data_IF_482981493609
#
_entry.id   IF_482981493609
#
_cell.length_a   1.000
_cell.length_b   1.000
_cell.length_c   1.000
_cell.angle_alpha   90.00
_cell.angle_beta   90.00
_cell.angle_gamma   90.00
#
_symmetry.space_group_name_H-M   'P 1'
#
loop_
_entity.id
_entity.type
_entity.pdbx_description
1 polymer ?
#
# COMPACT_ATOMS: atom_id res chain seq x y z
N UNK A 1 -24.63 17.54 12.49
CA UNK A 1 -24.07 17.34 11.46
C UNK A 1 -23.99 16.25 10.97
N UNK A 2 -23.93 15.11 11.42
CA UNK A 2 -24.15 13.85 11.27
C UNK A 2 -25.24 13.19 10.27
N UNK A 3 -26.22 14.24 10.23
CA UNK A 3 -27.79 13.80 9.71
C UNK A 3 -27.45 14.26 8.37
N UNK A 4 -26.91 15.48 8.54
CA UNK A 4 -27.06 15.94 6.62
C UNK A 4 -25.67 15.35 6.11
N UNK A 5 -24.91 14.33 6.57
CA UNK A 5 -23.85 13.91 5.61
C UNK A 5 -24.41 12.37 5.37
N UNK A 6 -25.51 11.78 6.22
CA UNK A 6 -26.58 10.41 6.29
C UNK A 6 -27.10 11.17 4.53
N UNK A 7 -27.99 11.87 4.94
CA UNK A 7 -29.08 12.39 3.89
C UNK A 7 -28.39 12.74 2.67
N UNK A 8 -26.96 13.65 2.19
CA UNK A 8 -25.94 13.58 1.69
C UNK A 8 -25.75 12.21 1.05
N UNK A 9 -25.46 11.35 1.25
CA UNK A 9 -24.90 10.15 1.21
C UNK A 9 -26.14 9.04 0.43
N UNK A 10 -27.55 9.04 0.96
CA UNK A 10 -28.98 8.48 0.61
C UNK A 10 -29.32 9.31 -0.64
N UNK A 11 -28.89 10.54 -0.93
CA UNK A 11 -29.21 11.56 -2.19
C UNK A 11 -27.97 10.99 -3.07
N UNK A 12 -27.12 10.53 -3.01
CA UNK A 12 -25.86 9.82 -3.90
C UNK A 12 -26.21 8.85 -4.24
N UNK A 13 -26.76 8.01 -3.21
CA UNK A 13 -26.79 6.47 -3.42
C UNK A 13 -28.48 6.43 -4.95
N UNK A 14 -29.34 6.98 -4.43
CA UNK A 14 -30.31 6.99 -5.03
C UNK A 14 -30.06 7.03 -6.42
N UNK A 15 -29.47 8.29 -6.60
CA UNK A 15 -28.72 8.96 -8.12
C UNK A 15 -28.20 8.04 -8.82
N UNK A 16 -27.26 7.22 -8.20
CA UNK A 16 -26.17 6.27 -8.72
C UNK A 16 -27.28 4.79 -9.10
N UNK A 17 -28.39 4.35 -8.08
CA UNK A 17 -29.11 3.49 -8.63
C UNK A 17 -29.79 3.09 -10.10
N UNK A 18 -30.66 5.02 -10.07
CA UNK A 18 -31.52 5.30 -10.63
C UNK A 18 -30.55 5.40 -12.67
N UNK A 19 -29.00 5.69 -12.47
CA UNK A 19 -28.32 5.77 -13.42
C UNK A 19 -28.24 4.41 -13.83
N UNK A 20 -27.70 3.23 -12.88
CA UNK A 20 -27.62 1.75 -12.78
C UNK A 20 -28.36 1.12 -13.43
N UNK A 21 -29.55 1.33 -13.17
CA UNK A 21 -31.34 0.61 -13.54
C UNK A 21 -30.99 1.40 -14.92
N UNK A 22 -31.27 2.75 -15.37
CA UNK A 22 -31.41 2.98 -16.56
C UNK A 22 -29.99 2.39 -18.03
N UNK A 23 -29.04 2.52 -17.35
CA UNK A 23 -28.09 2.02 -18.35
C UNK A 23 -27.49 0.24 -18.30
N UNK A 24 -28.75 0.27 -17.43
CA UNK A 24 -28.07 -1.97 -16.97
C UNK A 24 -26.71 -2.31 -16.24
N UNK A 25 -25.92 -1.08 -15.47
CA UNK A 25 -24.65 -1.75 -15.16
C UNK A 25 -25.08 -2.24 -13.90
N UNK A 26 -24.69 -3.58 -13.87
CA UNK A 26 -24.55 -4.08 -12.58
C UNK A 26 -23.23 -3.71 -11.67
N UNK A 27 -23.20 -3.11 -10.45
CA UNK A 27 -22.21 -2.68 -9.41
C UNK A 27 -21.14 -4.04 -9.37
N UNK A 28 -20.25 -3.88 -9.87
CA UNK A 28 -19.29 -5.02 -9.19
C UNK A 28 -17.67 -4.12 -8.46
N UNK A 29 -17.41 -4.91 -7.34
CA UNK A 29 -15.94 -4.64 -6.85
C UNK A 29 -14.76 -4.74 -8.10
N UNK A 30 -14.57 -3.76 -7.84
CA UNK A 30 -12.56 -2.95 -8.86
C UNK A 30 -11.70 -4.17 -8.47
N UNK A 31 -11.72 -4.89 -9.18
CA UNK A 31 -10.81 -5.57 -8.81
C UNK A 31 -9.36 -5.25 -10.16
N UNK A 32 -8.45 -4.94 -9.43
CA UNK A 32 -7.11 -4.31 -9.95
C UNK A 32 -6.10 -6.14 -10.49
N UNK A 33 -6.00 -6.11 -11.47
CA UNK A 33 -5.08 -7.19 -11.69
C UNK A 33 -3.61 -6.99 -10.60
N UNK A 34 -2.68 -7.77 -10.05
CA UNK A 34 -1.72 -7.62 -9.37
C UNK A 34 -0.70 -8.02 -10.97
N UNK A 35 0.00 -6.98 -11.71
CA UNK A 35 0.68 -6.80 -11.82
C UNK A 35 1.85 -7.73 -12.22
N UNK A 36 2.22 -8.74 -13.08
CA UNK A 36 3.70 -9.59 -12.69
C UNK A 36 4.65 -9.15 -12.74
N UNK A 37 5.53 -9.57 -11.80
CA UNK A 37 6.69 -8.94 -10.69
C UNK A 37 7.50 -8.86 -12.01
N UNK A 38 7.80 -7.65 -12.51
CA UNK A 38 8.69 -7.20 -13.34
C UNK A 38 10.17 -7.54 -12.78
N UNK A 39 11.05 -8.45 -13.23
CA UNK A 39 12.53 -9.10 -12.58
C UNK A 39 13.34 -7.62 -12.58
N UNK A 40 14.35 -7.74 -11.35
CA UNK A 40 14.90 -6.66 -10.84
C UNK A 40 16.14 -6.83 -12.08
N UNK A 41 16.38 -7.43 -13.13
CA UNK A 41 16.99 -7.27 -14.61
C UNK A 41 16.33 -6.59 -15.39
N UNK A 42 15.30 -6.54 -15.49
CA UNK A 42 13.74 -6.16 -16.40
C UNK A 42 14.05 -4.02 -16.12
N UNK A 43 13.90 -4.17 -15.05
CA UNK A 43 13.48 -2.64 -14.37
C UNK A 43 15.33 -2.04 -14.92
N UNK A 44 16.08 -2.46 -15.21
CA UNK A 44 17.86 -1.95 -15.29
C UNK A 44 18.32 -1.57 -13.98
N UNK A 45 17.56 -1.15 -12.88
CA UNK A 45 18.23 -0.83 -11.44
C UNK A 45 19.28 -1.49 -10.86
N UNK A 46 20.29 -1.54 -11.55
CA UNK A 46 21.52 -1.97 -11.15
C UNK A 46 22.05 -1.01 -9.94
N UNK A 47 21.42 0.33 -9.69
CA UNK A 47 21.77 1.16 -8.73
C UNK A 47 21.11 1.04 -7.05
N UNK A 48 20.09 -0.31 -6.84
CA UNK A 48 19.83 -0.38 -5.52
C UNK A 48 20.70 -1.70 -4.77
N UNK A 49 21.63 -2.04 -6.04
CA UNK A 49 22.58 -2.95 -4.70
C UNK A 49 23.30 -2.51 -4.05
N UNK A 50 23.34 -0.73 -3.74
CA UNK A 50 24.42 -0.24 -2.77
C UNK A 50 23.68 -0.07 -1.42
N UNK A 51 22.52 -0.60 -1.69
CA UNK A 51 21.18 -0.53 -0.71
C UNK A 51 20.99 -1.87 0.70
N UNK A 52 21.27 -2.58 -0.04
CA UNK A 52 21.50 -4.15 0.42
C UNK A 52 22.53 -4.10 1.46
N UNK A 53 22.04 -4.55 2.98
CA UNK A 53 22.79 -4.16 4.28
C UNK A 53 23.75 -5.54 4.23
N UNK A 54 24.93 -5.23 4.28
CA UNK A 54 26.05 -6.22 4.56
C UNK A 54 25.93 -7.77 4.99
N UNK A 55 25.07 -7.36 6.79
CA UNK A 55 24.20 -8.50 6.82
C UNK A 55 23.22 -9.06 6.75
N UNK A 56 22.60 -8.92 5.55
CA UNK A 56 21.34 -9.59 5.16
C UNK A 56 21.66 -10.81 3.58
N UNK A 57 21.85 -12.31 4.16
CA UNK A 57 22.18 -13.02 3.27
C UNK A 57 21.13 -13.29 2.57
N UNK A 58 19.66 -13.82 3.17
CA UNK A 58 18.95 -14.44 3.31
C UNK A 58 17.56 -13.88 2.89
N UNK A 59 16.10 -13.86 2.37
CA UNK A 59 15.19 -13.18 1.62
C UNK A 59 14.07 -13.65 2.92
N UNK A 60 14.47 -14.43 4.03
CA UNK A 60 13.74 -14.21 5.59
C UNK A 60 13.90 -13.37 6.35
N UNK A 61 15.18 -12.75 6.29
CA UNK A 61 16.25 -12.14 7.13
C UNK A 61 15.69 -10.40 7.05
N UNK A 62 15.44 -10.34 5.44
CA UNK A 62 15.11 -9.12 5.12
C UNK A 62 13.23 -9.12 5.31
N UNK A 63 12.88 -10.08 5.36
CA UNK A 63 11.30 -10.10 5.84
C UNK A 63 11.13 -9.83 7.11
N UNK A 64 12.30 -10.41 8.21
CA UNK A 64 12.38 -10.52 9.43
C UNK A 64 12.15 -8.88 9.91
N UNK A 65 13.70 -8.05 8.96
CA UNK A 65 13.80 -7.00 9.71
C UNK A 65 12.64 -6.09 9.03
N UNK A 66 11.72 -6.14 8.22
CA UNK A 66 10.64 -5.95 7.61
C UNK A 66 9.10 -5.34 8.66
N UNK A 67 8.90 -6.84 9.34
CA UNK A 67 8.24 -6.95 10.46
C UNK A 67 8.82 -6.40 11.63
N UNK A 68 9.98 -6.01 11.93
CA UNK A 68 10.53 -5.09 13.03
C UNK A 68 10.22 -3.48 12.87
N UNK A 69 10.41 -2.77 11.40
CA UNK A 69 10.53 -1.63 10.96
C UNK A 69 8.79 -1.80 11.35
N UNK A 70 7.87 -2.56 10.44
CA UNK A 70 6.27 -1.97 10.74
C UNK A 70 6.36 -1.78 12.10
N UNK A 71 6.39 -2.56 12.86
CA UNK A 71 6.01 -2.36 14.68
C UNK A 71 6.88 -1.38 15.28
N UNK A 72 7.93 -0.50 14.97
CA UNK A 72 8.49 0.67 15.14
C UNK A 72 7.50 1.80 14.32
N UNK A 73 6.83 1.65 13.34
CA UNK A 73 6.15 2.88 12.54
C UNK A 73 4.94 2.94 13.34
N UNK A 74 3.84 1.51 13.58
CA UNK A 74 3.17 1.33 14.51
C UNK A 74 2.83 2.08 15.92
N UNK A 75 4.32 2.08 16.45
CA UNK A 75 4.83 2.67 17.81
C UNK A 75 4.59 3.63 17.43
N UNK A 76 5.81 4.69 16.45
CA UNK A 76 5.77 5.85 16.29
C UNK A 76 4.15 6.81 15.79
N UNK A 77 3.35 5.57 15.15
CA UNK A 77 2.03 6.46 14.76
C UNK A 77 1.23 6.60 16.17
N UNK A 78 1.64 5.67 17.17
CA UNK A 78 0.64 5.75 18.56
C UNK A 78 1.12 6.89 19.47
N UNK A 79 2.85 7.05 19.24
CA UNK A 79 2.83 8.02 19.95
C UNK A 79 3.25 9.41 19.73
N UNK A 80 2.34 9.89 18.50
CA UNK A 80 2.23 10.62 17.56
C UNK A 80 3.32 11.46 17.07
N UNK A 81 4.60 10.50 16.62
CA UNK A 81 5.78 11.24 15.48
C UNK A 81 5.46 10.44 14.71
N UNK A 82 4.71 11.36 13.91
CA UNK A 82 4.13 10.84 12.39
C UNK A 82 5.52 11.27 11.13
N UNK A 83 6.27 12.02 11.20
CA UNK A 83 7.86 11.85 10.79
C UNK A 83 8.52 10.74 10.56
N UNK A 84 8.58 10.33 11.72
CA UNK A 84 9.34 9.06 11.87
C UNK A 84 8.76 7.93 11.20
N UNK A 85 7.50 7.86 11.50
CA UNK A 85 6.86 6.78 10.91
C UNK A 85 6.78 6.77 9.68
N UNK A 86 6.73 7.74 9.07
CA UNK A 86 6.48 8.52 7.40
C UNK A 86 8.49 7.67 7.51
N UNK A 87 9.34 8.34 8.07
CA UNK A 87 10.40 7.34 7.29
C UNK A 87 10.71 5.80 7.52
N UNK A 88 10.01 5.26 8.74
CA UNK A 88 10.22 3.79 8.51
C UNK A 88 9.21 3.26 7.60
N UNK A 89 7.93 4.14 7.80
CA UNK A 89 7.66 3.69 5.72
C UNK A 89 8.07 3.32 4.61
N UNK A 90 8.65 4.77 4.58
CA UNK A 90 9.61 4.73 3.29
C UNK A 90 10.98 3.89 3.38
N UNK A 91 11.13 3.24 4.27
CA UNK A 91 12.43 2.49 4.21
C UNK A 91 11.79 0.98 4.61
N UNK A 92 11.06 0.85 4.72
CA UNK A 92 9.80 -0.63 4.55
C UNK A 92 9.73 -0.49 2.60
N UNK A 93 9.39 0.58 2.28
CA UNK A 93 9.14 0.73 1.00
C UNK A 93 10.01 0.06 0.14
N UNK A 94 11.48 0.55 0.30
CA UNK A 94 12.60 0.26 -0.15
C UNK A 94 13.22 -1.26 -0.01
N UNK A 95 12.90 -1.86 0.95
CA UNK A 95 12.94 -3.29 1.63
C UNK A 95 12.30 -4.23 0.67
N UNK A 96 10.70 -3.97 0.83
CA UNK A 96 9.73 -4.49 -0.15
C UNK A 96 9.70 -4.64 -2.21
N UNK A 97 10.44 -3.46 -2.66
CA UNK A 97 11.05 -3.33 -3.64
C UNK A 97 11.95 -4.28 -3.80
N UNK A 98 13.30 -4.57 -2.77
CA UNK A 98 14.03 -5.15 -3.13
C UNK A 98 14.13 -6.37 -3.31
N UNK A 99 13.09 -7.05 -2.21
CA UNK A 99 12.00 -8.56 -2.49
C UNK A 99 11.08 -8.77 -3.91
N UNK A 100 11.11 -7.53 -4.16
CA UNK A 100 10.26 -7.71 -5.37
C UNK A 100 9.00 -8.26 -5.12
N UNK A 101 8.65 -7.49 -3.78
CA UNK A 101 6.81 -7.91 -3.09
C UNK A 101 6.47 -6.69 -3.50
N UNK A 102 5.85 -6.06 -4.92
CA UNK A 102 4.80 -4.90 -5.00
C UNK A 102 4.24 -5.37 -6.12
#
# INVERSE_FOLDING_TARGET
AMEKAIAETERRRKLQQEYNEKHGITPKTVSKEVKELISLEELGIYEYAEYLPEDVETEEDLLKKIEQLEKQMWQAAENWEFEKAAELRDQIEKLRKLIGVF
#
